data_IF_477562759515
#
_entry.id   IF_477562759515
#
_cell.length_a   1.000
_cell.length_b   1.000
_cell.length_c   1.000
_cell.angle_alpha   90.00
_cell.angle_beta   90.00
_cell.angle_gamma   90.00
#
_symmetry.space_group_name_H-M   'P 1'
#
loop_
_entity.id
_entity.type
_entity.pdbx_description
1 polymer ?
#
# COMPACT_ATOMS: atom_id res chain seq x y z
N UNK A 1 25.71 4.35 -23.58
CA UNK A 1 24.94 4.61 -24.99
C UNK A 1 23.98 3.86 -24.52
N UNK A 2 22.42 3.92 -24.31
CA UNK A 2 21.21 3.30 -24.45
C UNK A 2 21.42 2.02 -22.90
N UNK A 3 20.50 1.99 -22.08
CA UNK A 3 18.74 1.89 -22.27
C UNK A 3 17.88 2.76 -21.41
N UNK A 4 16.85 3.96 -21.81
CA UNK A 4 15.54 4.18 -21.20
C UNK A 4 15.28 3.25 -20.67
N UNK A 5 15.03 2.95 -19.14
CA UNK A 5 14.27 1.97 -18.90
C UNK A 5 12.55 2.83 -19.11
N UNK A 6 12.26 2.12 -19.99
CA UNK A 6 10.65 2.14 -20.29
C UNK A 6 9.54 1.12 -19.24
N UNK A 7 9.01 2.46 -19.04
CA UNK A 7 7.88 1.60 -17.93
C UNK A 7 7.78 0.16 -18.57
N UNK A 8 8.12 -0.98 -18.40
CA UNK A 8 7.89 -1.81 -18.90
C UNK A 8 6.40 -2.32 -18.17
N UNK A 9 5.49 -3.17 -19.19
CA UNK A 9 4.00 -4.04 -18.47
C UNK A 9 4.76 -4.97 -17.91
N UNK A 10 4.03 -5.20 -16.76
CA UNK A 10 4.23 -6.58 -16.00
C UNK A 10 3.84 -7.85 -17.38
N UNK A 11 5.22 -8.85 -17.56
CA UNK A 11 4.75 -9.65 -18.85
C UNK A 11 3.67 -10.50 -18.56
N UNK A 12 2.31 -10.71 -18.92
CA UNK A 12 1.31 -11.27 -18.79
C UNK A 12 1.92 -12.89 -19.42
N UNK A 13 1.60 -14.12 -18.26
CA UNK A 13 1.96 -15.14 -18.08
C UNK A 13 3.70 -15.68 -18.15
N UNK A 14 4.16 -14.62 -17.97
CA UNK A 14 6.07 -15.29 -17.59
C UNK A 14 6.28 -15.93 -16.16
N UNK A 15 5.25 -16.75 -16.14
CA UNK A 15 4.90 -17.35 -14.28
C UNK A 15 5.08 -19.00 -14.49
N UNK A 16 5.97 -19.67 -13.96
CA UNK A 16 6.16 -21.29 -14.12
C UNK A 16 5.48 -21.88 -12.50
N UNK A 17 5.40 -21.12 -11.92
CA UNK A 17 5.00 -21.61 -10.71
C UNK A 17 4.39 -20.31 -9.66
N UNK A 18 3.04 -20.86 -8.78
CA UNK A 18 2.37 -20.33 -7.73
C UNK A 18 2.55 -20.93 -6.49
N UNK A 19 3.47 -19.71 -5.36
CA UNK A 19 3.74 -20.25 -4.22
C UNK A 19 2.59 -19.81 -2.86
N UNK A 20 1.77 -20.43 -2.47
CA UNK A 20 1.08 -19.67 -1.04
C UNK A 20 2.00 -20.15 0.46
N UNK A 21 2.09 -18.97 1.07
CA UNK A 21 2.60 -19.33 2.25
C UNK A 21 2.31 -18.74 3.47
N UNK A 22 2.97 -18.66 4.91
CA UNK A 22 2.26 -17.84 5.72
C UNK A 22 3.20 -16.87 5.73
N UNK A 23 1.86 -15.50 6.07
CA UNK A 23 3.49 -14.10 6.08
C UNK A 23 3.65 -14.05 7.10
N UNK A 24 4.85 -13.73 7.94
CA UNK A 24 5.63 -13.39 8.89
C UNK A 24 4.84 -11.76 9.52
N UNK A 25 5.06 -11.29 10.28
CA UNK A 25 4.86 -10.19 10.48
C UNK A 25 5.68 -8.84 9.80
N UNK A 26 6.96 -9.46 9.66
CA UNK A 26 8.25 -8.98 9.32
C UNK A 26 7.85 -8.55 7.66
N UNK A 27 7.06 -9.70 6.64
CA UNK A 27 6.85 -10.05 5.58
C UNK A 27 5.80 -8.85 5.44
N UNK A 28 5.35 -8.49 6.06
CA UNK A 28 3.43 -7.81 5.78
C UNK A 28 3.86 -6.07 5.90
N UNK A 29 5.85 -5.98 7.04
CA UNK A 29 6.07 -4.96 6.64
C UNK A 29 6.71 -4.38 5.82
N UNK A 30 7.45 -5.43 5.26
CA UNK A 30 7.82 -5.26 4.16
C UNK A 30 6.84 -4.66 3.06
N UNK A 31 5.76 -5.29 2.66
CA UNK A 31 5.24 -5.19 1.67
C UNK A 31 4.09 -3.45 1.41
N UNK A 32 4.48 -3.34 2.77
CA UNK A 32 3.95 -1.98 3.33
C UNK A 32 4.33 -0.65 2.97
N UNK A 33 3.76 0.51 2.64
CA UNK A 33 4.56 2.00 1.92
C UNK A 33 4.25 2.40 3.48
N UNK A 34 3.54 2.24 4.29
CA UNK A 34 3.22 3.04 5.33
C UNK A 34 2.03 2.29 6.76
N UNK A 35 1.89 3.06 8.12
CA UNK A 35 1.46 2.29 8.88
C UNK A 35 0.07 3.55 9.08
N UNK A 36 -1.23 2.38 8.84
CA UNK A 36 -2.36 3.40 9.29
C UNK A 36 -2.90 3.71 10.42
N UNK A 37 -2.78 4.70 10.86
CA UNK A 37 -3.10 4.85 12.03
C UNK A 37 -4.29 5.60 13.01
N UNK A 38 -5.37 5.87 11.55
CA UNK A 38 -6.50 6.26 12.24
C UNK A 38 -7.73 6.18 11.24
N UNK A 39 -8.40 6.00 11.80
CA UNK A 39 -9.79 5.72 11.57
C UNK A 39 -10.30 6.38 10.33
N UNK A 40 -9.86 7.40 10.19
CA UNK A 40 -10.60 8.42 9.04
C UNK A 40 -9.98 8.17 7.41
N UNK A 41 -11.86 8.33 6.83
CA UNK A 41 -11.52 8.20 5.52
C UNK A 41 -11.08 9.50 4.68
N UNK A 42 -12.20 10.21 4.25
CA UNK A 42 -11.84 11.23 3.68
C UNK A 42 -12.55 12.44 4.46
N UNK A 43 -12.54 13.57 4.46
CA UNK A 43 -12.72 14.84 4.54
C UNK A 43 -13.95 15.31 3.93
N UNK A 44 -15.50 15.34 4.53
CA UNK A 44 -16.57 15.62 4.48
C UNK A 44 -17.25 17.03 3.72
N UNK A 45 -15.92 17.74 3.27
CA UNK A 45 -16.06 19.14 2.70
C UNK A 45 -15.34 19.20 1.81
N UNK A 46 -14.23 18.75 1.81
CA UNK A 46 -13.16 18.98 0.72
C UNK A 46 -12.82 17.41 -0.12
N UNK A 47 -13.33 16.63 0.00
CA UNK A 47 -13.73 15.40 -0.21
C UNK A 47 -12.57 14.68 -0.52
N UNK A 48 -11.26 15.47 0.29
CA UNK A 48 -10.08 14.70 0.11
C UNK A 48 -9.63 13.59 1.30
N UNK A 49 -8.91 12.77 1.12
CA UNK A 49 -7.69 11.77 2.15
C UNK A 49 -7.18 12.54 3.08
N UNK A 50 -8.05 11.61 3.89
CA UNK A 50 -7.44 12.12 5.46
C UNK A 50 -5.76 11.49 5.68
N UNK A 51 -4.77 12.41 6.65
CA UNK A 51 -3.58 12.08 6.70
C UNK A 51 -3.56 10.99 7.36
N UNK A 52 -2.72 9.98 7.03
CA UNK A 52 -2.69 8.43 7.85
C UNK A 52 -4.01 7.70 7.80
N UNK A 53 -4.71 8.12 7.36
CA UNK A 53 -6.22 7.44 7.59
C UNK A 53 -6.09 5.86 6.38
N UNK A 54 -7.29 5.38 6.03
CA UNK A 54 -7.31 4.54 5.19
C UNK A 54 -7.31 4.66 3.83
N UNK A 55 -7.39 5.63 3.32
CA UNK A 55 -7.26 6.51 1.79
C UNK A 55 -5.69 7.01 1.89
N UNK A 56 -5.28 7.38 2.55
CA UNK A 56 -4.00 8.23 2.88
C UNK A 56 -2.97 8.43 1.96
N UNK A 57 -2.90 9.34 0.77
CA UNK A 57 -2.24 9.42 -0.17
C UNK A 57 -0.63 9.11 -0.37
N UNK A 58 -0.07 9.80 1.01
CA UNK A 58 1.24 9.11 1.62
C UNK A 58 1.48 7.87 1.35
N UNK A 59 0.97 7.28 2.12
CA UNK A 59 0.78 5.34 1.80
C UNK A 59 0.12 4.81 0.38
N UNK A 60 -0.69 4.64 -0.03
CA UNK A 60 -1.28 4.52 -1.03
C UNK A 60 -1.09 4.80 -2.14
N UNK A 61 -0.54 6.42 -2.25
CA UNK A 61 -0.04 7.35 -3.77
C UNK A 61 -1.41 8.50 -3.41
N UNK A 62 -0.51 9.23 -4.69
CA UNK A 62 -1.82 9.90 -5.21
C UNK A 62 -2.96 9.40 -5.70
N UNK A 63 -3.80 10.39 -5.40
CA UNK A 63 -5.46 10.48 -6.29
C UNK A 63 -5.42 10.81 -7.40
N UNK A 64 -4.69 11.76 -8.15
CA UNK A 64 -4.42 12.24 -9.14
C UNK A 64 -3.22 11.74 -10.11
N UNK A 65 -2.83 11.82 -10.81
CA UNK A 65 -1.93 11.42 -11.99
C UNK A 65 -0.90 12.84 -11.38
N UNK A 66 0.43 12.43 -11.31
CA UNK A 66 1.75 13.00 -11.26
C UNK A 66 0.88 14.78 -10.20
N UNK A 67 0.47 14.82 -9.59
CA UNK A 67 -0.07 15.52 -8.15
C UNK A 67 -0.02 15.00 -6.87
N UNK A 68 0.75 16.26 -6.28
CA UNK A 68 0.67 15.44 -4.39
C UNK A 68 -0.28 16.31 -4.29
N UNK A 69 -0.54 15.57 -2.92
CA UNK A 69 -2.18 15.99 -1.97
C UNK A 69 -1.84 17.84 -1.87
N UNK A 70 -0.71 18.13 -1.66
CA UNK A 70 -1.05 19.66 -1.01
C UNK A 70 -1.31 20.85 -2.41
N UNK A 71 -0.96 20.18 -3.58
CA UNK A 71 -1.07 20.70 -4.57
C UNK A 71 0.42 21.58 -5.29
N UNK A 72 1.87 21.36 -4.17
CA UNK A 72 3.01 22.13 -4.49
C UNK A 72 3.65 21.61 -5.41
N UNK A 73 3.47 20.06 -6.14
CA UNK A 73 4.21 19.65 -7.43
C UNK A 73 3.20 18.70 -7.86
N UNK A 74 2.91 19.51 -9.22
CA UNK A 74 2.08 19.07 -10.19
C UNK A 74 2.72 18.62 -11.54
N UNK A 75 2.41 17.96 -12.36
CA UNK A 75 2.64 17.43 -13.26
C UNK A 75 3.77 16.68 -13.48
N UNK A 76 4.28 15.84 -14.79
CA UNK A 76 5.43 15.04 -15.41
C UNK A 76 6.62 15.51 -14.87
N UNK A 77 6.91 16.14 -14.81
CA UNK A 77 8.17 17.41 -14.40
C UNK A 77 8.40 16.69 -13.22
N UNK A 78 7.83 16.59 -12.15
CA UNK A 78 8.27 16.36 -10.89
C UNK A 78 8.50 14.55 -10.15
N UNK A 79 7.82 13.74 -11.63
CA UNK A 79 8.05 12.38 -11.61
C UNK A 79 8.96 11.63 -10.64
N UNK A 80 8.56 10.54 -9.44
CA UNK A 80 9.07 10.14 -8.47
C UNK A 80 9.74 10.65 -7.52
N UNK A 81 9.40 12.65 -7.41
CA UNK A 81 9.52 13.49 -6.37
C UNK A 81 8.65 13.09 -5.35
N UNK A 82 9.03 12.96 -4.30
CA UNK A 82 8.61 12.93 -2.72
C UNK A 82 8.11 14.61 -2.37
N UNK A 83 7.04 14.56 -2.52
CA UNK A 83 6.56 16.27 -1.43
C UNK A 83 7.27 16.30 0.16
N UNK A 84 8.18 17.52 0.23
CA UNK A 84 8.05 17.89 1.71
C UNK A 84 7.42 18.19 2.33
N UNK A 85 6.14 19.11 2.09
CA UNK A 85 5.42 19.30 2.50
C UNK A 85 4.04 18.11 3.17
N UNK A 86 3.86 17.11 1.97
CA UNK A 86 2.63 16.55 2.20
C UNK A 86 3.41 14.82 2.56
N UNK A 87 4.47 15.10 1.94
CA UNK A 87 4.89 13.47 1.99
C UNK A 87 4.74 12.75 0.90
N UNK A 88 3.67 12.93 -0.30
CA UNK A 88 2.62 11.99 -1.34
C UNK A 88 4.16 12.24 -2.42
N UNK A 89 4.63 11.13 -2.68
CA UNK A 89 5.50 10.75 -3.90
C UNK A 89 4.37 10.77 -4.94
N UNK A 90 5.21 11.61 -5.88
CA UNK A 90 4.55 12.05 -7.15
C UNK A 90 4.61 10.98 -8.24
N UNK A 91 3.76 10.13 -8.75
CA UNK A 91 3.40 9.05 -9.02
C UNK A 91 2.16 8.85 -10.03
N UNK A 92 1.59 8.25 -10.43
CA UNK A 92 0.85 7.81 -11.24
C UNK A 92 -0.40 7.39 -10.39
N UNK A 93 -1.74 7.71 -10.43
CA UNK A 93 -2.76 7.33 -9.30
C UNK A 93 -3.03 5.77 -9.98
N UNK A 94 -2.42 4.81 -10.26
CA UNK A 94 -2.69 3.58 -10.49
C UNK A 94 -2.36 2.57 -9.65
N UNK A 95 -0.85 2.73 -9.07
CA UNK A 95 -0.30 2.51 -7.91
C UNK A 95 -0.88 2.59 -6.28
N UNK A 96 -2.05 3.32 -6.44
CA UNK A 96 -3.42 2.97 -5.12
C UNK A 96 -3.68 1.43 -5.27
N UNK A 97 -3.64 0.92 -6.48
CA UNK A 97 -3.88 -0.45 -6.20
C UNK A 97 -3.36 -2.04 -6.30
N UNK A 98 -2.12 -1.01 -6.22
CA UNK A 98 -0.81 -2.26 -5.73
C UNK A 98 0.06 -1.89 -4.38
N UNK A 99 -0.05 -1.07 -3.72
CA UNK A 99 0.50 -0.31 -2.67
C UNK A 99 -0.20 -0.64 -1.47
N UNK A 100 0.69 -1.63 -0.62
CA UNK A 100 -0.21 -2.02 0.94
C UNK A 100 0.02 -0.73 2.00
N UNK A 101 -0.80 -1.06 2.80
CA UNK A 101 -0.73 -0.54 4.09
C UNK A 101 -0.62 -1.68 5.33
N UNK A 102 0.02 -1.40 6.72
CA UNK A 102 -0.49 -1.95 7.50
C UNK A 102 -0.89 -1.57 9.13
N UNK A 103 -1.50 -2.18 10.05
CA UNK A 103 -1.24 -1.47 10.99
C UNK A 103 -0.88 -2.31 12.32
N UNK A 104 -0.22 -1.55 12.60
CA UNK A 104 0.84 -2.36 13.95
C UNK A 104 0.18 -2.56 15.08
N UNK A 105 -0.62 -3.82 15.38
CA UNK A 105 -1.65 -4.23 16.50
C UNK A 105 -0.62 -3.82 17.91
N UNK A 106 -1.61 -3.49 19.03
CA UNK A 106 -1.09 -3.75 20.12
C UNK A 106 -1.11 -4.49 20.98
N UNK A 107 -1.50 -5.69 21.19
CA UNK A 107 -1.20 -7.34 21.09
C UNK A 107 -1.34 -8.18 20.23
N UNK A 108 -0.96 -9.30 20.28
CA UNK A 108 -1.15 -10.16 19.33
C UNK A 108 -2.35 -10.82 19.23
N UNK A 109 -2.98 -10.67 17.72
CA UNK A 109 -4.16 -11.94 17.45
C UNK A 109 -4.14 -12.98 16.54
N UNK A 110 -5.06 -13.81 17.21
CA UNK A 110 -5.14 -15.46 16.79
C UNK A 110 -5.72 -14.81 15.23
N UNK A 111 -5.07 -15.07 13.76
CA UNK A 111 -5.94 -15.50 12.47
C UNK A 111 -7.52 -16.06 12.57
N UNK A 112 -7.95 -15.59 12.33
CA UNK A 112 -9.38 -16.57 12.63
C UNK A 112 -9.71 -17.73 11.55
N UNK A 113 -9.05 -18.08 10.13
CA UNK A 113 -8.59 -19.30 9.49
C UNK A 113 -7.98 -20.41 10.30
N UNK A 114 -7.37 -20.13 11.47
CA UNK A 114 -6.39 -21.43 12.08
C UNK A 114 -7.27 -21.39 12.75
N UNK A 115 -8.02 -21.04 13.89
CA UNK A 115 -8.69 -21.03 14.89
C UNK A 115 -10.19 -21.87 14.78
N UNK A 116 -11.19 -20.86 13.73
CA UNK A 116 -12.36 -21.32 13.94
C UNK A 116 -12.84 -22.45 12.77
N UNK A 117 -11.92 -22.30 11.49
CA UNK A 117 -11.71 -23.40 10.17
C UNK A 117 -11.77 -24.72 11.02
N UNK A 118 -12.94 -25.72 10.82
CA UNK A 118 -12.82 -26.81 11.04
C UNK A 118 -11.99 -27.95 9.68
N UNK A 119 -11.42 -28.69 10.21
CA UNK A 119 -10.74 -28.92 12.14
C UNK A 119 -9.92 -27.81 12.15
N UNK A 120 -10.19 -27.20 13.84
CA UNK A 120 -9.27 -26.56 13.89
C UNK A 120 -7.80 -26.71 13.84
N UNK A 121 -6.97 -26.04 12.91
CA UNK A 121 -5.28 -26.07 13.25
C UNK A 121 -4.52 -25.81 14.38
N UNK A 122 -4.61 -25.19 14.85
CA UNK A 122 -3.85 -24.68 15.85
C UNK A 122 -4.42 -25.71 16.85
N UNK A 123 -5.95 -25.85 16.93
CA UNK A 123 -6.48 -27.12 18.21
C UNK A 123 -5.30 -28.52 17.82
N UNK A 124 -4.97 -29.06 16.76
CA UNK A 124 -4.50 -30.12 16.21
C UNK A 124 -3.02 -30.22 16.51
N UNK A 125 -2.51 -28.52 16.69
CA UNK A 125 -0.90 -28.42 16.71
C UNK A 125 -0.58 -28.51 18.10
N UNK A 126 -1.48 -28.01 19.19
CA UNK A 126 -1.52 -28.12 20.64
C UNK A 126 -1.71 -29.01 21.15
#
# INVERSE_FOLDING_TARGET
>A
MSATAETGYDRVNEYSAVKIGLASPHDIRSWSFGEVKKPETINYRTYRPERDGLFCERIFGPEKDWECACGKYRGMKYKGMICDRCGVKVTHSRVRRKRMGHIELAAPVVHIWFFKSMPSRLGALL
#
